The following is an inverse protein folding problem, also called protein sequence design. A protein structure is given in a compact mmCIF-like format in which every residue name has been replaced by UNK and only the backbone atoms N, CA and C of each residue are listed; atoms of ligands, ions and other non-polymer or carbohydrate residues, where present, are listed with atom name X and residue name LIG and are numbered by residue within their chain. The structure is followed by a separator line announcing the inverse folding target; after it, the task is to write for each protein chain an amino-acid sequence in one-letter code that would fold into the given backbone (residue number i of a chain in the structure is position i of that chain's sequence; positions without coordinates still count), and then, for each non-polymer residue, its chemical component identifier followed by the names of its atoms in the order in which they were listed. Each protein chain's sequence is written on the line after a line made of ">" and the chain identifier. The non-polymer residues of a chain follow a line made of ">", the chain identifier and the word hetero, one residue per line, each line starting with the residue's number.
data_IF_738803669016
#
_entry.id   IF_738803669016
#
_cell.length_a   1.000
_cell.length_b   1.000
_cell.length_c   1.000
_cell.angle_alpha   90.00
_cell.angle_beta   90.00
_cell.angle_gamma   90.00
#
_symmetry.space_group_name_H-M   'P 1'
#
loop_
_entity.id
_entity.type
_entity.pdbx_description
1 polymer ?
#
# COMPACT_ATOMS: atom_id res chain seq x y z
N UNK A 1 42.20 -45.97 -23.52
CA UNK A 1 41.98 -46.13 -22.15
C UNK A 1 41.26 -44.84 -21.62
N UNK A 2 40.42 -44.43 -22.02
CA UNK A 2 39.45 -43.34 -21.26
C UNK A 2 39.12 -43.22 -20.03
N UNK A 3 40.05 -42.22 -19.15
CA UNK A 3 39.84 -41.62 -17.89
C UNK A 3 38.65 -40.61 -17.75
N UNK A 4 37.59 -40.49 -17.21
CA UNK A 4 36.58 -39.76 -17.28
C UNK A 4 36.70 -39.56 -15.86
N UNK A 5 37.14 -37.94 -15.26
CA UNK A 5 37.26 -37.72 -13.67
C UNK A 5 35.82 -37.34 -13.66
N UNK A 6 34.58 -38.26 -13.03
CA UNK A 6 33.41 -36.94 -12.51
C UNK A 6 34.35 -35.87 -12.01
N UNK A 7 32.94 -35.11 -12.83
CA UNK A 7 33.10 -33.88 -12.24
C UNK A 7 32.17 -33.75 -11.02
N UNK A 8 32.78 -34.26 -9.61
CA UNK A 8 31.57 -34.06 -8.45
C UNK A 8 31.40 -32.28 -8.49
N UNK A 9 30.65 -31.68 -8.88
CA UNK A 9 30.00 -30.78 -8.84
C UNK A 9 29.32 -30.79 -7.37
N UNK A 10 30.47 -29.95 -6.15
CA UNK A 10 29.83 -29.89 -5.13
C UNK A 10 28.63 -28.42 -5.33
N UNK A 11 28.16 -29.19 -5.16
CA UNK A 11 26.55 -28.07 -4.52
C UNK A 11 27.07 -27.57 -3.07
N UNK A 12 28.23 -26.84 -3.26
CA UNK A 12 28.34 -25.87 -1.89
C UNK A 12 27.58 -25.02 -1.87
N UNK A 13 26.40 -25.14 -0.62
CA UNK A 13 25.55 -24.37 0.06
C UNK A 13 25.88 -23.30 -0.20
N UNK A 14 25.16 -22.24 -1.36
CA UNK A 14 24.97 -20.72 -1.54
C UNK A 14 24.37 -20.41 -0.33
N UNK A 15 25.25 -19.86 0.45
CA UNK A 15 25.40 -19.06 1.52
C UNK A 15 24.21 -18.17 1.56
N UNK A 16 22.99 -18.32 1.93
CA UNK A 16 21.44 -17.28 2.28
C UNK A 16 21.82 -16.12 2.93
N UNK A 17 22.28 -14.97 1.70
CA UNK A 17 22.34 -13.52 2.06
C UNK A 17 22.03 -13.05 1.01
N UNK A 18 21.05 -12.68 0.56
CA UNK A 18 20.51 -11.39 -0.30
C UNK A 18 19.20 -11.44 -0.97
N UNK A 19 17.97 -12.00 -0.55
CA UNK A 19 16.44 -11.75 -1.19
C UNK A 19 16.11 -10.49 -0.43
N UNK A 20 16.22 -9.87 0.86
CA UNK A 20 15.62 -9.11 1.64
C UNK A 20 15.40 -7.69 0.69
N UNK A 21 16.61 -6.97 -0.66
CA UNK A 21 16.03 -5.38 -0.65
C UNK A 21 15.22 -6.05 -1.71
N UNK A 22 15.34 -7.01 -2.65
CA UNK A 22 14.00 -7.04 -3.90
C UNK A 22 12.65 -7.55 -3.49
N UNK A 23 12.21 -7.92 -1.84
CA UNK A 23 11.39 -8.43 -0.91
C UNK A 23 11.01 -7.03 -0.63
N UNK A 24 11.80 -6.47 -0.25
CA UNK A 24 11.58 -4.46 0.30
C UNK A 24 10.96 -3.78 -0.48
N UNK A 25 11.73 -3.87 -1.35
CA UNK A 25 11.64 -3.24 -2.65
C UNK A 25 9.99 -3.61 -3.95
N UNK A 26 9.82 -4.70 -3.93
CA UNK A 26 8.68 -5.27 -4.28
C UNK A 26 7.62 -4.48 -3.10
N UNK A 27 7.64 -4.79 -2.02
CA UNK A 27 6.44 -4.01 -1.19
C UNK A 27 6.43 -3.05 -1.20
N UNK A 28 7.29 -2.44 -1.41
CA UNK A 28 6.81 -0.65 -1.51
C UNK A 28 6.61 0.06 -2.57
N UNK A 29 6.68 -0.88 -3.70
CA UNK A 29 6.26 -0.53 -5.16
C UNK A 29 4.83 -1.06 -5.17
N UNK A 30 4.26 -2.01 -4.56
CA UNK A 30 2.91 -2.34 -4.57
C UNK A 30 2.09 -1.99 -3.64
N UNK A 31 3.21 -1.14 -2.43
CA UNK A 31 2.33 -0.18 -1.44
C UNK A 31 2.33 1.12 -2.62
N UNK A 32 2.83 1.36 -2.97
CA UNK A 32 2.71 2.77 -3.41
C UNK A 32 1.37 2.67 -5.10
N UNK A 33 1.45 1.48 -5.09
CA UNK A 33 0.93 1.61 -6.24
C UNK A 33 -0.87 1.25 -5.53
N UNK A 34 -1.22 0.46 -4.25
CA UNK A 34 -2.43 0.41 -3.39
C UNK A 34 -2.62 2.32 -3.63
N UNK A 35 -1.50 3.04 -2.68
CA UNK A 35 -1.73 4.25 -2.54
C UNK A 35 -2.69 5.34 -4.02
N UNK A 36 -1.34 5.17 -5.11
CA UNK A 36 -1.89 5.55 -6.00
C UNK A 36 -3.81 5.15 -6.11
N UNK A 37 -4.14 3.57 -6.47
CA UNK A 37 -5.12 3.15 -6.77
C UNK A 37 -6.45 3.63 -5.70
N UNK A 38 -6.10 3.75 -4.26
CA UNK A 38 -7.03 4.54 -3.51
C UNK A 38 -6.84 6.24 -3.29
N UNK A 39 -6.19 6.41 -4.24
CA UNK A 39 -6.40 7.89 -4.02
C UNK A 39 -7.09 8.55 -5.78
N UNK A 40 -7.34 8.00 -6.72
CA UNK A 40 -7.85 7.60 -7.88
C UNK A 40 -9.13 7.15 -7.74
N UNK A 41 -9.80 6.75 -6.84
CA UNK A 41 -10.84 6.02 -6.52
C UNK A 41 -11.71 7.10 -6.37
N UNK A 42 -11.82 8.30 -5.66
CA UNK A 42 -12.78 9.62 -5.81
C UNK A 42 -14.09 8.95 -4.72
N UNK A 43 -14.78 8.93 -5.61
CA UNK A 43 -16.62 8.20 -5.03
C UNK A 43 -16.71 6.95 -5.30
N UNK A 44 -16.03 5.99 -6.53
CA UNK A 44 -16.25 4.78 -7.12
C UNK A 44 -15.81 3.67 -6.41
N UNK A 45 -16.21 3.37 -5.27
CA UNK A 45 -15.66 2.22 -4.78
C UNK A 45 -15.40 0.94 -5.59
N UNK A 46 -16.17 0.67 -6.32
CA UNK A 46 -16.05 -0.12 -7.26
C UNK A 46 -14.62 -0.12 -8.44
N UNK A 47 -14.04 1.47 -8.44
CA UNK A 47 -13.19 1.44 -8.71
C UNK A 47 -11.72 0.79 -8.49
N UNK A 48 -11.95 0.93 -6.89
CA UNK A 48 -10.47 0.31 -6.05
C UNK A 48 -10.26 -1.41 -6.65
N UNK A 49 -11.70 -2.23 -6.55
CA UNK A 49 -11.58 -3.27 -6.58
C UNK A 49 -11.22 -3.27 -8.16
N UNK A 50 -11.64 -3.15 -8.72
CA UNK A 50 -11.36 -3.70 -10.17
C UNK A 50 -9.86 -3.13 -10.48
N UNK A 51 -9.59 -2.02 -10.65
CA UNK A 51 -8.19 -1.79 -10.88
C UNK A 51 -7.50 -2.65 -10.08
N UNK A 52 -7.52 -2.85 -8.47
CA UNK A 52 -6.38 -3.98 -8.03
C UNK A 52 -6.36 -5.39 -8.59
N UNK A 53 -7.78 -6.08 -9.08
CA UNK A 53 -7.77 -7.26 -9.79
C UNK A 53 -7.20 -7.03 -11.30
N UNK A 54 -7.21 -5.66 -12.31
CA UNK A 54 -6.43 -6.07 -13.02
C UNK A 54 -5.10 -6.04 -12.96
N UNK A 55 -4.51 -5.65 -12.09
CA UNK A 55 -2.67 -5.79 -11.51
C UNK A 55 -2.90 -7.26 -10.37
N UNK A 56 -3.59 -8.46 -10.91
CA UNK A 56 -3.26 -9.32 -10.09
C UNK A 56 -3.60 -9.74 -8.72
N UNK A 57 -4.12 -8.54 -8.25
CA UNK A 57 -4.43 -8.82 -6.47
C UNK A 57 -5.53 -9.46 -6.13
N UNK A 58 -5.91 -10.22 -5.00
CA UNK A 58 -6.68 -11.42 -5.33
C UNK A 58 -7.29 -10.99 -4.06
N UNK A 59 -9.00 -10.85 -4.02
CA UNK A 59 -9.82 -10.29 -2.99
C UNK A 59 -9.96 -11.50 -2.08
N UNK A 60 -10.32 -11.72 -1.01
CA UNK A 60 -10.67 -12.12 0.57
C UNK A 60 -10.79 -11.91 1.45
N UNK A 61 -12.42 -12.25 1.98
CA UNK A 61 -12.81 -12.26 3.19
C UNK A 61 -11.88 -11.87 4.45
N UNK A 62 -11.59 -11.45 5.02
CA UNK A 62 -10.57 -11.18 6.25
C UNK A 62 -11.49 -10.67 7.59
N UNK A 63 -11.08 -11.47 8.77
CA UNK A 63 -12.03 -11.83 9.68
C UNK A 63 -11.95 -11.00 10.74
N UNK A 64 -10.30 -10.45 10.46
CA UNK A 64 -10.00 -9.41 11.92
C UNK A 64 -10.65 -7.73 11.47
N UNK A 65 -10.43 -7.75 10.05
CA UNK A 65 -10.96 -6.47 9.68
C UNK A 65 -12.65 -6.54 8.90
N UNK A 66 -13.40 -7.52 9.62
CA UNK A 66 -14.38 -7.88 9.42
C UNK A 66 -15.47 -7.80 7.93
N UNK A 67 -14.27 -7.72 6.49
CA UNK A 67 -14.71 -7.09 5.46
C UNK A 67 -13.79 -7.42 4.29
N UNK A 68 -14.34 -7.56 2.83
CA UNK A 68 -13.40 -7.76 1.81
C UNK A 68 -12.35 -7.04 2.10
N UNK A 69 -10.89 -7.80 1.71
CA UNK A 69 -9.22 -6.87 1.49
C UNK A 69 -8.70 -7.87 0.14
N UNK A 70 -8.13 -7.07 -0.55
CA UNK A 70 -7.63 -6.79 -1.88
C UNK A 70 -5.65 -7.29 -1.44
N UNK A 71 -5.32 -8.47 -1.78
CA UNK A 71 -4.27 -8.67 -1.19
C UNK A 71 -3.05 -8.93 -2.43
N UNK A 72 -2.22 -8.48 -2.24
CA UNK A 72 -1.39 -8.35 -3.35
C UNK A 72 -0.38 -9.80 -3.80
N UNK A 73 0.22 -10.24 -5.11
CA UNK A 73 1.06 -11.52 -5.13
C UNK A 73 2.07 -11.45 -3.87
N UNK A 74 2.10 -12.29 -3.04
CA UNK A 74 3.03 -12.77 -2.12
C UNK A 74 2.16 -12.08 -0.80
N UNK A 75 1.04 -11.66 -0.52
CA UNK A 75 0.55 -11.11 0.28
C UNK A 75 1.39 -9.93 1.43
N UNK A 76 2.20 -9.02 1.06
CA UNK A 76 3.32 -8.41 1.85
C UNK A 76 2.28 -6.94 1.54
N UNK A 77 1.75 -6.96 1.29
CA UNK A 77 0.91 -5.18 0.85
C UNK A 77 -0.79 -5.79 1.16
N UNK A 78 -1.92 -5.14 1.76
CA UNK A 78 -3.34 -5.19 0.83
C UNK A 78 -4.13 -3.85 1.40
N UNK A 79 -5.29 -3.90 0.87
CA UNK A 79 -6.22 -2.85 0.75
C UNK A 79 -7.67 -3.32 1.00
N UNK A 80 -7.73 -2.44 1.77
CA UNK A 80 -9.20 -2.18 2.29
C UNK A 80 -10.22 -1.63 1.16
N UNK A 81 -10.37 -1.87 0.39
CA UNK A 81 -11.28 -0.60 -0.49
C UNK A 81 -12.63 -0.27 0.51
N UNK A 82 -13.12 0.71 -0.03
CA UNK A 82 -14.59 2.06 0.37
C UNK A 82 -15.40 0.67 -0.27
N UNK A 83 -16.44 0.64 1.33
CA UNK A 83 -17.58 -0.17 0.53
C UNK A 83 -18.48 0.11 -0.57
N UNK A 84 -19.66 -0.91 -0.68
CA UNK A 84 -19.70 -0.78 -1.98
C UNK A 84 -21.48 0.18 -1.58
N UNK A 85 -21.00 1.45 -2.45
CA UNK A 85 -22.12 2.00 -2.39
C UNK A 85 -21.96 3.23 -0.82
N UNK A 86 -20.61 3.20 -0.40
CA UNK A 86 -20.30 4.13 0.93
C UNK A 86 -20.65 5.59 0.42
N UNK A 87 -21.43 5.84 1.11
CA UNK A 87 -21.77 7.84 1.33
C UNK A 87 -20.52 8.37 1.34
N UNK A 88 -20.27 9.80 1.28
CA UNK A 88 -18.90 10.43 1.52
C UNK A 88 -19.48 10.62 2.93
N UNK A 89 -17.93 10.91 3.97
CA UNK A 89 -16.76 10.30 3.77
C UNK A 89 -16.51 9.07 3.01
N UNK A 90 -16.01 8.70 2.20
CA UNK A 90 -15.34 7.07 2.23
C UNK A 90 -13.96 7.42 1.93
N UNK A 91 -13.31 6.08 2.65
CA UNK A 91 -11.79 5.57 3.20
C UNK A 91 -11.56 4.31 2.04
N UNK A 92 -10.19 4.12 1.43
CA UNK A 92 -9.57 3.72 1.23
C UNK A 92 -8.20 3.42 1.62
N UNK A 93 -8.24 2.00 2.17
CA UNK A 93 -7.14 1.79 3.31
C UNK A 93 -6.20 0.81 2.62
N UNK A 94 -4.74 1.24 2.60
CA UNK A 94 -3.56 0.73 2.43
C UNK A 94 -2.88 0.19 3.37
N UNK A 95 -2.33 -1.37 3.45
CA UNK A 95 -1.65 -1.28 4.94
C UNK A 95 -0.31 -2.82 4.16
N UNK A 96 0.72 -2.55 5.07
CA UNK A 96 1.69 -3.28 4.85
C UNK A 96 2.78 -3.79 6.39
N UNK A 97 2.72 -5.09 6.53
CA UNK A 97 3.68 -5.40 7.83
C UNK A 97 5.35 -5.67 7.30
N UNK A 98 5.44 -5.01 5.87
CA UNK A 98 6.94 -5.31 5.60
C UNK A 98 7.31 -3.20 5.30
N UNK A 99 6.25 -2.50 4.83
CA UNK A 99 6.75 -1.18 4.51
C UNK A 99 6.97 -0.41 6.07
N UNK A 100 7.84 0.28 5.76
CA UNK A 100 7.91 1.30 7.10
C UNK A 100 7.35 2.61 7.07
N UNK A 101 7.12 3.69 8.40
CA UNK A 101 6.12 4.76 7.95
C UNK A 101 7.15 5.42 7.13
N UNK A 102 8.40 5.69 7.19
CA UNK A 102 9.23 6.30 6.24
C UNK A 102 9.30 5.94 5.04
N UNK A 103 8.42 4.89 4.40
CA UNK A 103 8.74 4.32 2.82
C UNK A 103 7.11 4.65 2.43
N UNK A 104 6.29 4.35 3.74
CA UNK A 104 4.95 4.62 3.46
C UNK A 104 4.87 6.30 2.66
N UNK A 105 5.58 6.98 3.93
CA UNK A 105 5.42 8.66 3.08
C UNK A 105 6.51 8.88 1.70
N UNK A 106 7.21 7.97 1.70
CA UNK A 106 7.93 8.09 0.46
C UNK A 106 6.78 8.13 -1.13
N UNK A 107 6.18 6.92 -0.80
CA UNK A 107 5.16 6.71 -1.43
C UNK A 107 3.86 7.36 -2.00
N UNK A 108 3.96 7.82 -0.51
CA UNK A 108 2.68 8.77 -0.29
C UNK A 108 3.00 10.39 -1.22
N UNK A 109 4.56 10.75 -0.90
CA UNK A 109 4.69 11.81 -1.76
C UNK A 109 5.34 11.68 -3.05
N UNK A 110 5.73 10.52 -3.39
CA UNK A 110 5.16 10.49 -5.25
C UNK A 110 3.77 10.54 -5.88
N UNK A 111 3.26 9.78 -4.81
CA UNK A 111 1.77 9.98 -5.81
C UNK A 111 1.14 11.15 -5.29
N UNK A 112 1.37 11.93 -4.38
CA UNK A 112 1.05 13.54 -4.51
C UNK A 112 1.58 14.44 -5.92
N UNK A 113 2.87 13.79 -5.93
CA UNK A 113 3.50 14.88 -6.57
C UNK A 113 2.83 15.01 -7.90
N UNK A 114 2.53 13.54 -8.59
CA UNK A 114 2.28 13.30 -9.60
C UNK A 114 0.80 14.08 -9.91
N UNK A 115 -0.13 14.42 -9.02
CA UNK A 115 -1.42 14.72 -8.96
C UNK A 115 -1.53 16.04 -9.68
N UNK A 116 -0.45 17.25 -9.50
CA UNK A 116 -0.92 18.51 -9.71
C UNK A 116 -1.79 19.40 -8.53
N UNK A 117 -2.42 18.30 -7.65
CA UNK A 117 -3.20 19.03 -7.02
C UNK A 117 -2.82 20.05 -5.79
N UNK A 118 -3.45 21.17 -5.54
CA UNK A 118 -2.66 22.29 -4.27
C UNK A 118 -3.19 21.08 -3.04
N UNK A 119 -2.55 21.16 -2.15
CA UNK A 119 -2.36 20.56 -0.77
C UNK A 119 -1.53 21.24 0.35
N UNK A 120 -1.79 20.84 1.02
CA UNK A 120 -1.31 21.23 2.32
C UNK A 120 -0.91 20.15 3.42
N UNK A 121 0.47 20.21 3.97
CA UNK A 121 1.05 19.07 4.92
C UNK A 121 0.73 19.10 6.54
N UNK A 122 -0.22 18.66 7.07
CA UNK A 122 -0.24 18.56 8.24
C UNK A 122 0.09 17.52 9.78
N UNK A 123 -0.11 17.67 10.71
CA UNK A 123 0.27 16.75 11.67
C UNK A 123 -1.22 16.42 12.57
N UNK A 124 -0.69 15.23 12.54
CA UNK A 124 -2.36 14.62 13.31
C UNK A 124 -2.17 13.56 14.51
N UNK A 125 -1.29 13.47 15.44
CA UNK A 125 -0.59 13.13 16.74
C UNK A 125 0.26 12.50 16.13
N UNK A 126 1.32 13.31 15.73
CA UNK A 126 2.61 13.33 15.60
C UNK A 126 2.79 12.43 14.21
N UNK A 127 1.59 12.16 13.27
CA UNK A 127 1.61 11.49 12.33
C UNK A 127 1.29 12.55 10.66
N UNK A 128 2.16 12.33 9.83
CA UNK A 128 1.86 12.74 8.28
C UNK A 128 0.65 12.48 7.90
N UNK A 129 -0.17 14.05 7.97
CA UNK A 129 -1.89 13.94 7.50
C UNK A 129 -1.19 15.10 5.76
N UNK A 130 -2.09 14.67 4.88
CA UNK A 130 -2.21 15.11 3.80
C UNK A 130 -3.58 15.92 3.17
N UNK A 131 -3.84 17.16 3.19
CA UNK A 131 -5.47 17.50 3.14
C UNK A 131 -5.25 18.43 1.71
N UNK A 132 -5.89 17.82 1.05
CA UNK A 132 -6.20 18.55 -0.52
C UNK A 132 -7.64 19.52 -0.36
N UNK A 133 -7.49 20.33 0.85
CA UNK A 133 -8.56 21.44 0.63
C UNK A 133 -10.02 20.98 0.54
N UNK A 134 -10.54 19.88 1.77
CA UNK A 134 -11.29 19.37 1.62
C UNK A 134 -11.74 18.52 1.09
N UNK A 135 -11.31 18.13 -0.36
CA UNK A 135 -11.87 17.35 -1.05
C UNK A 135 -11.28 15.40 -0.73
N UNK A 136 -10.28 16.34 -0.62
CA UNK A 136 -9.50 14.41 0.06
C UNK A 136 -8.81 14.27 0.85
N UNK A 137 -8.37 13.81 1.65
CA UNK A 137 -7.26 13.67 3.22
C UNK A 137 -6.66 12.24 2.99
N UNK A 138 -5.35 12.49 3.06
CA UNK A 138 -3.96 11.14 3.06
C UNK A 138 -3.43 11.35 4.50
N UNK A 139 -3.82 10.10 5.43
CA UNK A 139 -3.10 10.27 6.39
C UNK A 139 -2.09 8.81 7.02
N UNK A 140 -1.32 8.22 6.83
CA UNK A 140 -0.10 8.28 7.23
C UNK A 140 0.00 7.65 8.94
N UNK A 141 -0.38 6.67 9.07
CA UNK A 141 0.57 5.78 10.41
C UNK A 141 0.75 4.35 10.53
N UNK A 142 1.24 4.01 11.80
CA UNK A 142 1.52 2.58 11.81
C UNK A 142 0.79 1.96 12.50
N UNK A 143 0.64 0.56 11.83
CA UNK A 143 -0.64 -0.42 11.98
C UNK A 143 -0.80 -1.11 13.32
N UNK A 144 0.75 -0.83 14.25
CA UNK A 144 0.47 -1.15 15.16
C UNK A 144 -0.08 -0.41 16.73
N UNK A 145 -0.93 -0.92 17.92
CA UNK A 145 -1.41 0.16 19.12
C UNK A 145 -0.76 1.09 19.64
N UNK A 146 0.63 0.84 19.96
CA UNK A 146 1.72 1.18 20.63
C UNK A 146 2.72 2.95 20.41
N UNK A 147 2.96 2.69 18.71
CA UNK A 147 3.44 4.03 18.19
C UNK A 147 2.74 4.04 17.06
N UNK A 148 1.62 5.23 16.88
CA UNK A 148 1.14 5.36 16.37
C UNK A 148 1.60 6.43 14.91
N UNK A 149 3.12 6.18 15.17
CA UNK A 149 3.80 7.26 14.15
C UNK A 149 5.45 6.40 13.86
N UNK A 150 5.42 5.23 15.10
CA UNK A 150 7.00 5.33 15.29
C UNK A 150 7.23 3.34 14.81
N UNK A 151 6.62 3.26 14.38
CA UNK A 151 6.75 1.36 14.14
C UNK A 151 7.72 1.40 13.22
N UNK A 152 8.74 0.81 13.41
CA UNK A 152 9.89 0.26 12.41
C UNK A 152 9.44 -0.53 11.19
N UNK A 153 8.19 -1.66 11.48
CA UNK A 153 8.05 -2.81 11.08
C UNK A 153 6.41 -2.40 10.15
N UNK A 154 5.70 -1.53 10.19
CA UNK A 154 4.12 -1.51 9.14
C UNK A 154 3.91 -0.16 8.79
N UNK A 155 3.60 0.17 8.45
CA UNK A 155 2.64 0.97 7.74
C UNK A 155 1.22 0.89 6.99
N UNK A 156 0.46 2.09 7.96
CA UNK A 156 -1.41 2.24 7.19
C UNK A 156 -1.17 3.62 6.58
N UNK A 157 -2.06 3.31 5.15
CA UNK A 157 -2.10 4.85 4.74
C UNK A 157 -3.43 4.70 4.58
N UNK A 158 -4.18 5.84 4.80
CA UNK A 158 -5.74 5.73 5.06
C UNK A 158 -5.86 7.31 3.65
N UNK A 159 -6.32 6.60 2.60
CA UNK A 159 -7.27 7.86 1.68
C UNK A 159 -8.58 8.09 1.96
N UNK A 160 -8.68 9.48 2.35
CA UNK A 160 -10.45 10.02 2.54
C UNK A 160 -10.64 10.68 1.40
N UNK A 161 -11.87 10.48 0.79
CA UNK A 161 -12.85 11.01 -0.24
C UNK A 161 -13.52 11.68 0.82
N UNK A 162 -13.68 13.32 1.10
CA UNK A 162 -14.78 13.77 1.70
C UNK A 162 -15.86 14.20 0.93
N UNK A 163 -15.13 15.54 -0.48
CA UNK A 163 -16.12 15.02 -1.45
C UNK A 163 -15.95 14.62 -3.45
N UNK A 164 -16.50 13.87 -3.85
CA UNK A 164 -16.26 14.14 -5.13
C UNK A 164 -16.00 14.59 -5.85
N UNK A 165 -14.53 14.21 -6.28
CA UNK A 165 -13.80 15.18 -7.29
C UNK A 165 -14.45 15.25 -8.52
N UNK A 166 -15.29 14.49 -9.21
CA UNK A 166 -15.94 14.43 -10.53
C UNK A 166 -17.42 14.40 -10.40
N UNK A 167 -17.84 15.32 -9.54
CA UNK A 167 -19.32 15.81 -9.31
C UNK A 167 -18.82 17.38 -9.95
N UNK A 168 -19.36 17.86 -11.32
CA UNK A 168 -18.93 18.98 -11.91
C UNK A 168 -18.19 18.76 -13.45
N UNK A 169 -17.47 17.46 -13.69
CA UNK A 169 -16.77 18.31 -15.25
C UNK A 169 -17.60 17.07 -16.07
#
# INVERSE_FOLDING_TARGET
>A
MSRLANIAILMGALCITGTAPAVAEQSQAYFTQGVQICRDFGNDGFFVVDRLEEKGWVKRHDDYYETDVMYTPGKSVWVIPPEEGASMPASCVVISGAVTIMQAEASVNLVVSNSNDKHQILSNQGCTEIDFFGSQKIRIWSDGQDDFCNDPNSARVEVITLVDPNVGQ
#
